data_IF_792601772625
#
_entry.id   IF_792601772625
#
_cell.length_a   1.000
_cell.length_b   1.000
_cell.length_c   1.000
_cell.angle_alpha   90.00
_cell.angle_beta   90.00
_cell.angle_gamma   90.00
#
_symmetry.space_group_name_H-M   'P 1'
#
loop_
_entity.id
_entity.type
_entity.pdbx_description
1 polymer ?
#
# COMPACT_ATOMS: atom_id res chain seq x y z
N UNK A 1 -6.19 7.60 -20.11
CA UNK A 1 -5.26 7.23 -20.06
C UNK A 1 -4.70 6.68 -21.44
N UNK A 2 -4.40 7.60 -22.47
CA UNK A 2 -3.43 7.30 -23.45
C UNK A 2 -2.38 8.20 -23.25
N UNK A 3 -0.98 7.78 -24.24
CA UNK A 3 0.14 8.00 -23.61
C UNK A 3 0.94 8.21 -23.40
N UNK A 4 1.70 6.97 -23.23
CA UNK A 4 3.20 6.34 -23.11
C UNK A 4 3.64 4.66 -23.41
N UNK A 5 3.33 4.70 -24.52
CA UNK A 5 3.57 2.99 -24.64
C UNK A 5 4.41 3.09 -26.54
N UNK A 6 5.56 4.16 -26.77
CA UNK A 6 6.03 4.38 -27.56
C UNK A 6 6.98 4.71 -27.33
N UNK A 7 8.46 3.77 -27.19
CA UNK A 7 9.80 3.90 -26.80
C UNK A 7 10.75 2.72 -26.94
N UNK A 8 10.40 1.53 -27.44
CA UNK A 8 11.27 0.52 -27.22
C UNK A 8 10.80 -0.30 -28.58
N UNK A 9 11.50 0.03 -29.75
CA UNK A 9 11.57 -0.36 -30.55
C UNK A 9 13.34 -0.23 -31.54
N UNK A 10 14.02 -1.60 -31.03
CA UNK A 10 14.74 -1.73 -32.35
C UNK A 10 14.78 -1.20 -33.53
N UNK A 11 15.75 -0.69 -33.99
CA UNK A 11 17.02 0.11 -34.48
C UNK A 11 18.53 0.21 -34.59
N UNK A 12 19.06 -0.33 -33.29
CA UNK A 12 20.49 0.44 -33.13
C UNK A 12 21.12 -1.09 -32.76
N UNK A 13 20.92 -1.93 -32.78
CA UNK A 13 21.88 -2.84 -32.76
C UNK A 13 21.90 -3.35 -33.81
N UNK A 14 21.96 -3.10 -34.62
CA UNK A 14 22.70 -3.52 -36.47
C UNK A 14 23.96 -3.00 -36.84
N UNK A 15 24.47 -1.72 -36.16
CA UNK A 15 25.73 -1.14 -36.69
C UNK A 15 26.84 -1.93 -35.87
N UNK A 16 27.16 -2.58 -35.24
CA UNK A 16 27.86 -2.94 -34.40
C UNK A 16 28.53 -4.21 -34.85
N UNK A 17 27.63 -5.29 -35.93
CA UNK A 17 28.08 -6.39 -35.87
C UNK A 17 28.89 -6.38 -37.68
N UNK A 18 29.47 -5.86 -38.19
CA UNK A 18 30.37 -5.91 -39.04
C UNK A 18 31.58 -4.71 -39.05
N UNK A 19 32.58 -5.73 -38.36
CA UNK A 19 33.98 -5.74 -38.82
C UNK A 19 34.80 -6.36 -37.95
N UNK A 20 34.35 -7.53 -37.56
CA UNK A 20 35.23 -8.26 -37.15
C UNK A 20 35.28 -9.84 -38.25
N UNK A 21 36.23 -9.80 -39.55
CA UNK A 21 36.71 -10.81 -39.42
C UNK A 21 37.39 -10.40 -40.98
N UNK A 22 38.71 -10.21 -40.78
CA UNK A 22 39.99 -10.55 -42.44
C UNK A 22 41.09 -10.75 -41.63
N UNK A 23 41.83 -11.83 -41.30
CA UNK A 23 42.94 -12.10 -41.63
C UNK A 23 43.90 -12.24 -42.76
N UNK A 24 45.19 -12.04 -42.87
CA UNK A 24 45.47 -12.55 -43.75
C UNK A 24 47.20 -12.50 -42.55
N UNK A 25 47.73 -13.99 -42.46
CA UNK A 25 49.06 -14.34 -43.14
C UNK A 25 50.34 -14.10 -41.62
N UNK A 26 51.00 -15.13 -41.54
CA UNK A 26 51.99 -14.91 -40.59
C UNK A 26 53.32 -14.99 -41.42
N UNK A 27 54.18 -14.09 -40.99
CA UNK A 27 55.88 -14.53 -41.52
C UNK A 27 56.44 -13.97 -40.58
N UNK A 28 57.40 -14.73 -39.96
CA UNK A 28 58.25 -14.79 -38.61
C UNK A 28 59.43 -14.50 -39.01
N UNK A 29 59.79 -13.46 -38.61
CA UNK A 29 61.31 -12.85 -38.62
C UNK A 29 61.43 -12.12 -37.05
N UNK A 30 62.69 -12.42 -36.88
CA UNK A 30 63.78 -12.20 -35.44
C UNK A 30 63.39 -10.94 -35.20
N UNK A 31 63.74 -11.24 -33.39
CA UNK A 31 64.18 -9.84 -33.26
C UNK A 31 64.93 -9.06 -33.04
N UNK A 32 65.12 -8.00 -33.97
CA UNK A 32 66.39 -6.72 -34.13
C UNK A 32 65.83 -5.97 -32.48
N UNK A 33 67.11 -6.06 -31.76
CA UNK A 33 67.92 -5.25 -30.94
C UNK A 33 67.94 -3.72 -31.39
N UNK A 34 66.52 -2.68 -31.16
CA UNK A 34 66.80 -1.47 -31.00
C UNK A 34 67.11 -0.58 -29.59
N UNK A 35 68.12 -0.14 -30.27
CA UNK A 35 68.71 0.77 -28.99
C UNK A 35 68.15 1.83 -28.22
N UNK A 36 68.28 1.72 -26.92
CA UNK A 36 67.66 2.68 -25.79
C UNK A 36 68.15 4.21 -26.22
N UNK A 37 67.31 4.78 -26.65
CA UNK A 37 67.22 6.41 -26.56
C UNK A 37 66.66 6.90 -25.35
N UNK A 38 67.85 6.95 -23.75
CA UNK A 38 67.49 7.95 -23.03
C UNK A 38 67.24 9.08 -23.27
N UNK A 39 65.70 9.44 -23.47
CA UNK A 39 65.68 10.36 -23.04
C UNK A 39 65.09 10.71 -21.78
N UNK A 40 65.75 11.36 -21.35
CA UNK A 40 66.14 11.62 -20.16
C UNK A 40 64.56 12.64 -19.56
N UNK A 41 63.57 11.56 -18.90
CA UNK A 41 62.74 12.18 -18.59
C UNK A 41 62.86 13.33 -17.12
N UNK A 42 62.51 14.80 -17.04
CA UNK A 42 63.01 15.58 -16.39
C UNK A 42 62.96 15.14 -15.02
N UNK A 43 63.39 15.06 -13.92
CA UNK A 43 62.77 14.52 -12.75
C UNK A 43 61.93 15.92 -12.51
N UNK A 44 60.57 15.11 -12.24
CA UNK A 44 59.04 15.62 -11.74
C UNK A 44 59.39 16.04 -9.92
N UNK A 45 60.07 17.22 -10.24
CA UNK A 45 60.39 18.08 -8.80
C UNK A 45 58.90 17.76 -8.22
N UNK A 46 59.10 16.85 -7.13
CA UNK A 46 58.07 17.04 -5.63
C UNK A 46 58.11 18.38 -5.43
N UNK A 47 57.11 19.24 -5.57
CA UNK A 47 56.47 20.76 -5.27
C UNK A 47 56.10 21.01 -3.89
N UNK A 48 56.27 19.54 -2.86
CA UNK A 48 56.67 19.07 -1.57
C UNK A 48 57.34 19.79 -0.80
N UNK A 49 57.39 21.02 0.23
CA UNK A 49 58.70 20.64 0.82
C UNK A 49 58.55 19.39 2.21
N UNK A 50 59.89 19.61 1.88
CA UNK A 50 60.65 18.37 2.82
C UNK A 50 60.08 18.57 4.32
N UNK A 51 59.50 19.53 4.67
CA UNK A 51 59.07 19.58 6.10
C UNK A 51 57.01 18.53 5.55
N UNK A 52 56.79 19.22 4.30
CA UNK A 52 54.98 18.20 4.37
C UNK A 52 55.50 16.77 4.07
N UNK A 53 56.53 16.09 3.08
CA UNK A 53 57.03 15.12 3.24
C UNK A 53 56.90 14.17 4.58
N UNK A 54 57.77 14.78 5.31
CA UNK A 54 58.45 14.25 6.58
C UNK A 54 56.39 14.24 7.26
N UNK A 55 55.78 15.10 7.03
CA UNK A 55 54.37 14.80 7.85
C UNK A 55 53.97 13.96 7.54
N UNK A 56 53.50 14.19 5.96
CA UNK A 56 52.78 12.82 5.37
C UNK A 56 52.90 11.90 6.01
N UNK A 57 54.26 11.22 5.73
CA UNK A 57 55.03 9.87 5.79
C UNK A 57 54.82 9.33 7.73
N UNK A 58 54.46 10.63 8.52
CA UNK A 58 54.48 10.42 10.02
C UNK A 58 52.84 10.08 10.30
N UNK A 59 51.83 10.93 9.48
CA UNK A 59 50.61 11.08 9.53
C UNK A 59 49.98 9.42 10.18
N UNK A 60 50.54 8.63 8.49
CA UNK A 60 49.06 7.29 9.06
C UNK A 60 49.56 6.58 10.53
N UNK A 61 50.75 6.46 11.20
CA UNK A 61 51.00 6.15 12.49
C UNK A 61 50.34 6.99 13.60
N UNK A 62 50.13 8.44 13.59
CA UNK A 62 49.61 9.16 14.21
C UNK A 62 47.94 8.83 14.11
N UNK A 63 47.30 8.84 13.02
CA UNK A 63 46.00 8.51 12.94
C UNK A 63 45.62 7.28 13.60
N UNK A 64 46.68 6.05 13.40
CA UNK A 64 46.29 4.60 13.79
C UNK A 64 46.10 4.37 15.21
N UNK A 65 46.83 5.60 16.08
CA UNK A 65 46.78 6.04 17.30
C UNK A 65 45.39 6.80 17.69
N UNK A 66 45.19 8.02 16.89
CA UNK A 66 43.77 8.32 17.31
C UNK A 66 42.56 7.36 17.27
N UNK A 67 42.31 6.76 16.26
CA UNK A 67 41.55 6.00 15.85
C UNK A 67 41.41 5.03 17.00
N UNK A 68 42.32 4.24 17.41
CA UNK A 68 42.55 3.42 18.49
C UNK A 68 42.17 3.87 19.63
N UNK A 69 42.25 5.54 20.23
CA UNK A 69 41.86 6.23 21.14
C UNK A 69 40.46 6.65 20.99
N UNK A 70 39.94 6.26 19.81
CA UNK A 70 38.61 6.75 19.04
C UNK A 70 38.24 8.27 19.01
N UNK A 71 39.42 8.97 19.59
CA UNK A 71 39.60 10.59 19.14
C UNK A 71 39.24 10.77 17.62
N UNK A 72 37.89 10.47 16.92
CA UNK A 72 37.73 10.91 15.86
C UNK A 72 37.79 12.39 15.49
N UNK A 73 37.80 13.05 15.98
CA UNK A 73 37.45 14.65 15.86
C UNK A 73 38.60 14.90 15.62
N UNK A 74 40.01 14.56 16.14
CA UNK A 74 41.28 14.72 15.77
C UNK A 74 41.92 14.17 14.69
N UNK A 75 41.19 13.11 14.24
CA UNK A 75 41.14 12.11 13.57
C UNK A 75 41.45 12.86 12.09
N UNK A 76 40.06 12.96 12.10
CA UNK A 76 39.20 13.99 11.03
C UNK A 76 40.04 15.06 10.44
N UNK A 77 40.27 16.10 11.63
CA UNK A 77 40.86 17.26 11.34
C UNK A 77 42.56 16.82 10.41
N UNK A 78 43.06 16.09 11.32
CA UNK A 78 44.65 15.45 10.40
C UNK A 78 44.18 14.94 8.76
N UNK A 79 43.45 14.36 8.51
CA UNK A 79 42.83 14.01 7.33
C UNK A 79 42.86 15.30 6.15
N UNK A 80 41.69 15.77 6.99
CA UNK A 80 41.77 17.26 6.26
C UNK A 80 42.71 18.23 5.71
N UNK A 81 43.60 18.15 6.73
CA UNK A 81 44.90 18.66 6.84
C UNK A 81 45.78 18.34 5.37
N UNK A 82 45.82 16.78 5.72
CA UNK A 82 46.77 16.11 4.54
C UNK A 82 45.74 16.38 3.86
N UNK A 83 44.67 16.40 2.93
CA UNK A 83 43.77 16.57 1.81
C UNK A 83 44.41 17.36 1.40
N UNK A 84 44.60 18.91 2.25
CA UNK A 84 44.69 20.29 1.68
C UNK A 84 46.36 20.38 1.31
N UNK A 85 47.03 19.91 1.81
CA UNK A 85 48.57 19.60 1.16
C UNK A 85 48.16 18.75 0.06
N UNK A 86 47.57 17.78 -0.16
CA UNK A 86 47.88 16.58 -1.62
C UNK A 86 46.88 17.68 -2.46
N UNK A 87 45.97 17.91 -2.31
CA UNK A 87 45.33 19.22 -3.46
C UNK A 87 45.97 19.92 -3.78
N UNK A 88 47.18 20.85 -2.94
CA UNK A 88 48.36 21.76 -3.84
C UNK A 88 49.30 21.19 -4.64
N UNK A 89 49.71 19.67 -4.82
CA UNK A 89 50.70 19.26 -4.98
C UNK A 89 49.80 18.94 -6.63
N UNK A 90 50.47 19.14 -7.65
CA UNK A 90 49.98 18.67 -9.23
C UNK A 90 50.57 17.81 -9.70
N UNK A 91 51.77 17.50 -9.36
CA UNK A 91 53.00 16.35 -9.68
C UNK A 91 52.30 14.84 -9.28
N UNK A 92 51.60 13.96 -9.67
CA UNK A 92 51.60 12.65 -8.80
C UNK A 92 52.80 11.67 -9.41
N UNK A 93 53.67 11.84 -8.65
CA UNK A 93 54.93 11.16 -8.51
C UNK A 93 54.96 9.81 -7.18
N UNK A 94 54.88 8.74 -7.73
CA UNK A 94 55.12 7.87 -7.21
C UNK A 94 54.80 7.29 -5.43
N UNK A 95 55.74 8.08 -4.95
CA UNK A 95 55.58 8.49 -3.62
C UNK A 95 54.32 9.19 -3.12
N UNK A 96 54.05 10.63 -3.96
CA UNK A 96 52.75 10.73 -3.36
C UNK A 96 51.58 9.93 -3.42
N UNK A 97 51.64 8.87 -4.86
CA UNK A 97 50.25 7.84 -4.47
C UNK A 97 50.30 7.20 -3.61
N UNK A 98 51.53 6.41 -2.73
CA UNK A 98 51.58 5.96 -2.18
C UNK A 98 51.36 6.29 -0.79
N UNK A 99 51.42 7.58 -0.42
CA UNK A 99 50.94 8.27 0.66
C UNK A 99 49.40 8.55 0.10
N UNK A 100 49.00 8.97 -0.61
CA UNK A 100 47.49 8.69 -0.70
C UNK A 100 46.84 7.64 -0.66
N UNK A 101 47.18 6.76 -0.86
CA UNK A 101 46.56 5.35 -0.80
C UNK A 101 46.62 4.54 0.71
N UNK A 102 47.94 5.22 1.27
CA UNK A 102 47.72 4.73 3.36
C UNK A 102 46.91 5.92 3.61
N UNK A 103 46.60 7.38 3.38
CA UNK A 103 45.53 8.28 3.96
C UNK A 103 44.10 7.76 3.85
N UNK A 104 44.29 6.64 2.39
CA UNK A 104 42.58 6.34 1.91
C UNK A 104 42.20 5.43 2.92
N UNK A 105 42.98 4.62 2.77
CA UNK A 105 42.88 3.14 3.75
C UNK A 105 42.67 3.19 5.02
N UNK A 106 43.35 4.00 5.64
CA UNK A 106 43.27 4.80 7.43
C UNK A 106 41.50 5.60 7.69
N UNK A 107 41.28 6.06 6.52
CA UNK A 107 40.04 6.90 6.31
C UNK A 107 39.22 6.40 6.14
N UNK A 108 39.34 5.02 5.24
CA UNK A 108 38.40 3.82 5.00
C UNK A 108 38.05 3.22 6.50
N UNK A 109 39.15 2.92 7.67
CA UNK A 109 39.18 2.37 8.75
C UNK A 109 38.03 2.99 9.67
N UNK A 110 38.34 4.23 9.44
CA UNK A 110 37.79 5.73 10.61
C UNK A 110 36.34 6.25 10.23
N UNK A 111 36.03 5.88 8.80
CA UNK A 111 34.74 6.01 8.26
C UNK A 111 33.93 4.83 8.92
N UNK A 112 34.23 3.46 8.61
CA UNK A 112 33.79 2.40 9.33
C UNK A 112 33.49 2.40 10.74
N UNK A 113 34.48 2.58 11.79
CA UNK A 113 34.07 2.65 13.40
C UNK A 113 33.04 3.77 13.46
N UNK A 114 33.41 5.12 12.83
CA UNK A 114 32.46 5.82 12.90
C UNK A 114 31.13 5.57 12.42
N UNK A 115 30.95 4.70 11.33
CA UNK A 115 29.30 4.09 10.77
C UNK A 115 29.19 3.27 11.54
N UNK A 116 29.96 2.75 12.44
CA UNK A 116 29.52 1.49 13.74
C UNK A 116 29.25 2.23 14.66
N UNK A 117 29.53 3.18 15.18
CA UNK A 117 29.15 4.50 15.87
C UNK A 117 28.08 4.94 16.12
N UNK A 118 27.42 5.22 14.75
CA UNK A 118 26.18 5.77 14.06
C UNK A 118 24.94 5.09 14.15
N UNK A 119 25.35 3.83 14.07
CA UNK A 119 24.45 2.45 13.88
C UNK A 119 24.33 2.35 15.15
N UNK A 120 24.55 2.63 15.94
CA UNK A 120 24.24 2.17 18.23
C UNK A 120 23.09 2.83 18.11
N UNK A 121 22.09 1.80 18.85
CA UNK A 121 20.73 2.30 19.06
C UNK A 121 20.30 3.15 20.11
N UNK A 122 21.59 3.34 21.29
CA UNK A 122 21.44 4.19 22.32
C UNK A 122 22.08 5.48 22.22
N UNK A 123 22.82 5.94 21.31
CA UNK A 123 23.18 6.98 20.76
C UNK A 123 22.16 7.90 20.91
N UNK A 124 22.60 9.01 20.88
CA UNK A 124 22.31 10.33 21.34
C UNK A 124 21.99 11.36 20.38
N UNK A 125 21.21 12.35 20.38
CA UNK A 125 20.55 13.48 18.93
C UNK A 125 22.23 13.75 18.95
N UNK A 126 23.27 14.15 19.99
CA UNK A 126 24.31 15.05 19.82
C UNK A 126 25.42 14.44 19.05
N UNK A 127 25.58 12.47 19.39
CA UNK A 127 26.52 11.76 19.07
C UNK A 127 26.11 12.02 17.92
N UNK A 128 25.29 11.46 17.39
CA UNK A 128 24.81 10.91 15.92
C UNK A 128 24.95 12.30 15.11
N UNK A 129 25.20 13.68 15.75
CA UNK A 129 24.74 14.81 14.93
C UNK A 129 26.69 14.85 14.24
N UNK A 130 27.53 14.60 15.89
CA UNK A 130 28.64 14.78 15.91
C UNK A 130 29.33 13.59 14.86
N UNK A 131 29.13 12.48 14.71
CA UNK A 131 29.26 11.15 13.72
C UNK A 131 29.30 11.22 12.14
N UNK A 132 27.41 12.18 12.27
CA UNK A 132 27.56 12.99 10.85
C UNK A 132 28.28 13.53 10.24
N UNK A 133 28.16 15.00 11.21
CA UNK A 133 29.36 15.95 11.07
C UNK A 133 31.34 15.52 10.39
N UNK A 134 31.41 15.03 11.45
CA UNK A 134 32.76 13.97 11.02
C UNK A 134 32.54 13.28 9.51
N UNK A 135 31.82 12.03 9.20
CA UNK A 135 31.53 11.80 7.92
C UNK A 135 31.36 13.03 6.61
N UNK A 136 30.76 13.74 6.90
CA UNK A 136 30.34 14.83 6.33
C UNK A 136 31.86 15.46 5.82
N UNK A 137 32.34 15.81 6.95
CA UNK A 137 34.18 16.96 6.31
C UNK A 137 35.04 15.79 6.09
N UNK A 138 34.83 14.35 5.93
CA UNK A 138 35.13 13.40 5.50
C UNK A 138 34.83 12.92 3.71
N UNK A 139 33.79 13.79 3.08
CA UNK A 139 33.38 14.23 2.04
C UNK A 139 32.32 12.58 2.07
N UNK A 140 32.30 12.07 2.99
CA UNK A 140 31.20 10.73 2.68
C UNK A 140 29.64 10.83 3.02
N UNK A 141 29.39 11.72 2.38
CA UNK A 141 27.23 12.26 3.12
C UNK A 141 26.24 11.13 2.41
N UNK A 142 26.58 10.60 1.23
CA UNK A 142 25.74 10.22 0.91
C UNK A 142 25.34 8.63 1.52
N UNK A 143 27.10 8.30 2.05
CA UNK A 143 27.56 6.87 3.06
C UNK A 143 27.03 7.56 4.17
N UNK A 144 27.05 8.70 4.77
CA UNK A 144 26.47 8.82 6.24
C UNK A 144 25.04 8.95 6.42
N UNK A 145 24.72 9.51 5.25
CA UNK A 145 23.05 9.53 5.29
C UNK A 145 22.15 7.79 5.20
N UNK A 146 23.30 7.01 4.16
CA UNK A 146 22.57 5.71 3.93
C UNK A 146 22.92 4.95 5.30
N UNK A 147 24.00 4.95 5.91
CA UNK A 147 24.09 4.36 7.51
C UNK A 147 23.45 4.90 8.46
N UNK A 148 22.85 6.29 8.90
CA UNK A 148 22.29 6.89 9.41
C UNK A 148 20.36 6.31 9.07
N UNK A 149 19.54 6.49 8.11
CA UNK A 149 18.66 5.46 7.98
C UNK A 149 18.72 4.95 8.11
N UNK A 150 19.21 3.59 7.22
CA UNK A 150 19.47 2.45 7.29
C UNK A 150 19.53 1.94 9.20
N UNK A 151 19.90 2.50 9.99
CA UNK A 151 19.86 2.70 11.54
C UNK A 151 18.64 2.60 11.97
N UNK A 152 18.35 3.71 11.94
CA UNK A 152 17.29 4.12 11.81
C UNK A 152 15.65 2.92 11.42
N UNK A 153 15.75 2.69 10.32
CA UNK A 153 15.08 1.28 10.28
C UNK A 153 15.60 0.48 11.01
N UNK A 154 16.42 0.08 11.50
CA UNK A 154 16.71 -1.09 12.04
C UNK A 154 16.10 -0.68 13.90
N UNK A 155 16.07 0.52 14.28
CA UNK A 155 15.07 0.85 15.62
C UNK A 155 14.25 0.55 15.35
N UNK A 156 13.54 0.94 14.32
CA UNK A 156 12.06 1.06 14.40
C UNK A 156 11.79 -0.28 14.08
N UNK A 157 12.56 -1.26 13.19
CA UNK A 157 11.91 -2.93 13.20
C UNK A 157 12.15 -3.66 14.64
N UNK A 158 13.10 -3.59 15.21
CA UNK A 158 13.31 -3.57 16.44
C UNK A 158 11.90 -3.03 18.05
N UNK A 159 11.90 -1.78 17.58
CA UNK A 159 10.00 -1.02 18.30
C UNK A 159 9.38 -2.13 17.78
N UNK A 160 9.04 -1.97 16.95
CA UNK A 160 8.08 -2.92 16.13
C UNK A 160 7.64 -4.32 16.75
N UNK A 161 9.26 -5.19 16.91
CA UNK A 161 9.07 -6.30 17.09
C UNK A 161 8.71 -6.66 18.67
N UNK A 162 9.63 -5.80 18.87
CA UNK A 162 8.41 -5.86 21.28
C UNK A 162 7.16 -5.41 21.01
N UNK A 163 6.19 -4.74 20.04
CA UNK A 163 5.05 -4.59 20.64
C UNK A 163 3.89 -5.99 20.70
N UNK A 164 3.72 -6.34 21.05
CA UNK A 164 2.64 -7.10 21.84
C UNK A 164 1.38 -7.16 20.93
N UNK A 165 1.08 -8.41 20.67
CA UNK A 165 -0.31 -8.20 19.73
C UNK A 165 -1.22 -9.02 20.82
N UNK A 166 -2.10 -7.96 21.94
CA UNK A 166 -3.12 -8.67 22.97
C UNK A 166 -3.54 -8.54 22.13
N UNK A 167 -4.80 -9.06 21.80
CA UNK A 167 -6.60 -9.05 21.09
C UNK A 167 -6.70 -8.03 20.91
N UNK A 168 -6.44 -6.85 21.13
CA UNK A 168 -7.36 -5.86 20.42
C UNK A 168 -6.40 -5.50 19.06
N UNK A 169 -7.16 -5.45 18.21
CA UNK A 169 -6.12 -4.93 17.06
C UNK A 169 -6.46 -3.73 16.69
N UNK A 170 -7.61 -2.76 17.14
CA UNK A 170 -7.79 -1.40 16.98
C UNK A 170 -5.94 -0.66 17.96
N UNK A 171 -6.02 -1.11 19.30
CA UNK A 171 -4.97 -0.84 20.30
C UNK A 171 -3.79 -1.10 19.23
N UNK A 172 -3.38 -2.24 18.99
CA UNK A 172 -2.44 -2.80 18.64
C UNK A 172 -1.90 -2.05 17.29
N UNK A 173 -2.85 -1.58 16.28
CA UNK A 173 -2.90 -0.85 15.17
C UNK A 173 -2.04 0.61 15.76
N UNK A 174 -2.83 1.44 16.54
CA UNK A 174 -2.86 2.35 17.45
C UNK A 174 -1.26 2.71 17.93
N UNK A 175 -0.68 1.67 18.68
CA UNK A 175 0.24 1.51 19.09
C UNK A 175 1.27 1.50 17.93
N UNK A 176 1.10 0.67 17.21
CA UNK A 176 1.90 0.62 15.90
C UNK A 176 2.49 1.96 15.25
N UNK A 177 1.45 2.40 14.82
CA UNK A 177 1.19 4.62 13.89
C UNK A 177 2.24 4.96 15.25
N UNK A 178 1.70 5.12 16.27
CA UNK A 178 2.05 6.02 17.22
C UNK A 178 4.30 5.88 17.07
N UNK A 179 4.27 4.53 17.51
CA UNK A 179 5.60 4.12 17.38
C UNK A 179 6.75 4.35 16.03
N UNK A 180 6.02 3.89 14.96
CA UNK A 180 6.08 4.08 13.51
C UNK A 180 6.77 5.83 13.33
N UNK A 181 4.85 6.40 13.50
CA UNK A 181 5.23 7.63 13.07
C UNK A 181 6.03 8.41 13.61
N UNK A 182 6.32 8.48 15.26
CA UNK A 182 6.84 9.20 15.80
C UNK A 182 8.94 8.96 15.90
N UNK A 183 8.70 7.67 15.49
CA UNK A 183 10.54 7.63 14.84
C UNK A 183 11.19 8.30 13.57
N UNK A 184 9.76 8.17 12.58
CA UNK A 184 10.22 8.65 11.74
C UNK A 184 9.93 10.15 11.96
N UNK A 185 9.50 10.93 12.11
CA UNK A 185 9.35 12.19 13.10
C UNK A 185 10.76 12.49 13.51
N UNK A 186 11.15 12.34 15.26
CA UNK A 186 12.35 12.31 15.39
C UNK A 186 13.29 11.64 14.41
N UNK A 187 13.40 11.43 13.13
CA UNK A 187 14.22 10.85 12.58
C UNK A 187 14.11 12.42 11.46
N UNK A 188 13.04 12.82 11.06
CA UNK A 188 13.61 14.42 10.12
C UNK A 188 13.63 15.12 11.07
N UNK A 189 13.95 15.30 12.41
CA UNK A 189 15.01 16.32 13.14
C UNK A 189 15.76 16.60 13.36
N UNK A 190 16.31 15.14 13.68
CA UNK A 190 17.64 14.72 13.24
C UNK A 190 18.49 14.47 11.96
N UNK A 191 17.68 14.46 11.10
CA UNK A 191 18.25 14.98 9.84
C UNK A 191 18.48 16.21 9.23
N UNK A 192 17.50 16.98 9.32
CA UNK A 192 17.09 18.97 9.11
C UNK A 192 18.38 19.14 10.15
N UNK A 193 18.66 19.01 11.05
CA UNK A 193 20.07 19.65 12.14
C UNK A 193 21.29 18.83 11.85
N UNK A 194 21.16 17.94 10.84
CA UNK A 194 22.52 17.18 10.78
C UNK A 194 23.38 17.26 8.81
N UNK A 195 22.31 17.50 8.15
CA UNK A 195 22.05 17.25 6.73
C UNK A 195 21.11 18.22 6.04
N UNK A 196 22.30 19.41 6.11
CA UNK A 196 21.84 20.79 5.86
C UNK A 196 21.88 20.82 4.06
N UNK A 197 22.11 20.06 3.58
CA UNK A 197 22.39 20.10 1.74
C UNK A 197 20.99 19.37 1.00
N UNK A 198 20.26 20.36 0.82
CA UNK A 198 19.15 19.77 -0.01
C UNK A 198 18.98 18.97 -1.09
N UNK A 199 19.91 18.47 -1.92
CA UNK A 199 20.42 17.38 -2.98
C UNK A 199 20.22 16.06 -2.30
N UNK A 200 20.30 16.15 -0.88
CA UNK A 200 20.30 14.74 -0.14
C UNK A 200 18.93 14.32 0.49
N UNK A 201 17.79 15.63 0.13
CA UNK A 201 16.63 15.15 0.99
C UNK A 201 15.81 14.37 0.37
N UNK A 202 16.35 14.26 -0.90
CA UNK A 202 15.62 13.17 -1.83
C UNK A 202 15.86 11.38 -1.20
N UNK A 203 16.64 11.76 -0.84
CA UNK A 203 17.13 10.22 -0.05
C UNK A 203 16.68 9.75 0.58
N UNK A 204 16.33 11.00 1.79
CA UNK A 204 15.40 11.09 2.76
C UNK A 204 14.26 10.69 2.98
N UNK A 205 13.70 11.32 1.64
CA UNK A 205 12.14 10.88 1.31
C UNK A 205 11.80 9.68 0.79
N UNK A 206 13.01 9.17 0.47
CA UNK A 206 12.63 7.77 -0.36
C UNK A 206 12.60 6.93 0.99
N UNK A 207 13.13 6.82 2.13
CA UNK A 207 13.42 6.51 3.46
C UNK A 207 12.37 6.76 4.10
N UNK A 208 11.20 7.40 4.21
CA UNK A 208 10.34 8.10 4.87
C UNK A 208 9.02 7.45 3.83
N UNK A 209 9.34 7.42 2.91
CA UNK A 209 8.21 6.22 2.04
C UNK A 209 8.51 4.73 2.29
N UNK A 210 9.26 4.34 2.23
CA UNK A 210 9.74 3.14 2.41
C UNK A 210 9.17 2.71 3.67
N UNK A 211 9.18 3.52 5.18
CA UNK A 211 9.31 3.41 6.07
C UNK A 211 7.02 2.98 6.87
N UNK A 212 6.76 4.41 6.04
CA UNK A 212 5.54 3.80 5.47
C UNK A 212 4.57 2.73 4.76
N UNK A 213 5.60 2.55 3.96
CA UNK A 213 5.05 1.07 3.13
C UNK A 213 4.96 0.17 4.14
N UNK A 214 6.08 0.14 4.74
CA UNK A 214 6.31 -1.20 5.85
C UNK A 214 4.99 -1.06 6.47
N UNK A 215 4.48 0.06 7.44
CA UNK A 215 3.78 0.27 8.11
C UNK A 215 2.15 -0.20 7.25
N UNK A 216 2.03 0.05 6.21
CA UNK A 216 1.22 -0.34 5.38
C UNK A 216 0.58 -1.87 5.24
N UNK A 217 2.49 -2.92 5.20
CA UNK A 217 2.09 -3.94 4.55
C UNK A 217 1.90 -4.83 6.27
N UNK A 218 2.11 -4.42 7.41
CA UNK A 218 1.88 -5.02 8.61
C UNK A 218 0.21 -4.49 8.53
N UNK A 219 -0.74 -3.19 9.24
CA UNK A 219 -1.54 -3.18 8.54
C UNK A 219 -2.57 -3.79 7.88
N UNK A 220 -1.89 -4.11 6.65
CA UNK A 220 -3.33 -5.22 5.73
C UNK A 220 -2.91 -6.19 6.24
N UNK A 221 -2.32 -7.15 6.84
CA UNK A 221 -1.59 -8.34 7.21
C UNK A 221 -2.82 -8.15 8.64
N UNK A 222 -3.13 -7.10 9.26
CA UNK A 222 -3.50 -7.54 10.66
C UNK A 222 -5.01 -6.87 10.44
N UNK A 223 -5.45 -6.28 9.51
CA UNK A 223 -6.79 -5.29 9.34
C UNK A 223 -7.62 -6.03 8.32
N UNK A 224 -7.15 -6.20 6.37
CA UNK A 224 -7.34 -6.70 5.90
C UNK A 224 -7.50 -7.98 5.44
N UNK A 225 -6.42 -8.61 5.58
CA UNK A 225 -5.96 -10.21 5.34
C UNK A 225 -7.19 -11.07 6.45
N UNK A 226 -7.40 -10.46 7.93
CA UNK A 226 -7.92 -10.70 8.81
C UNK A 226 -9.34 -10.65 8.56
N UNK A 227 -9.90 -10.32 7.81
CA UNK A 227 -11.32 -10.26 7.63
C UNK A 227 -11.89 -9.57 8.81
N UNK A 228 -11.36 -8.59 9.30
CA UNK A 228 -11.90 -7.69 10.56
C UNK A 228 -13.76 -7.39 10.26
N UNK A 229 -14.10 -6.77 11.35
CA UNK A 229 -15.08 -6.20 10.76
C UNK A 229 -15.19 -4.47 10.24
N UNK A 230 -16.39 -4.29 9.26
CA UNK A 230 -16.11 -2.30 8.78
C UNK A 230 -15.71 -1.56 10.21
N UNK A 231 -16.23 -1.83 11.33
CA UNK A 231 -16.11 -0.86 12.53
C UNK A 231 -14.57 -0.99 12.71
N UNK A 232 -14.08 -1.68 13.00
CA UNK A 232 -12.61 -1.92 13.48
C UNK A 232 -11.57 -1.76 12.53
N UNK A 233 -12.19 -1.62 11.19
CA UNK A 233 -10.99 -1.06 10.27
C UNK A 233 -11.43 0.29 9.88
N UNK A 234 -12.38 0.66 9.88
CA UNK A 234 -12.58 2.46 10.09
C UNK A 234 -12.20 2.79 11.22
N UNK A 235 -11.89 2.04 12.65
CA UNK A 235 -11.31 2.88 13.64
C UNK A 235 -9.97 2.74 13.42
N UNK A 236 -9.42 1.59 12.84
CA UNK A 236 -7.75 1.39 12.56
C UNK A 236 -7.87 2.67 11.81
N UNK A 237 -8.01 2.73 10.27
CA UNK A 237 -7.76 3.92 9.31
C UNK A 237 -7.83 5.03 10.28
N UNK A 238 -8.62 5.87 10.97
CA UNK A 238 -9.13 6.71 11.64
C UNK A 238 -7.55 7.52 12.67
N UNK A 239 -7.56 6.47 13.41
CA UNK A 239 -6.56 6.24 14.52
C UNK A 239 -5.17 6.34 13.71
N UNK A 240 -4.62 5.48 12.94
CA UNK A 240 -3.42 6.00 11.73
C UNK A 240 -3.62 7.55 11.38
N UNK A 241 -4.51 7.76 10.66
CA UNK A 241 -4.80 9.02 10.09
C UNK A 241 -4.34 10.55 11.45
N UNK A 242 -4.64 10.13 12.56
CA UNK A 242 -4.67 10.88 13.37
C UNK A 242 -3.48 11.04 14.10
N UNK A 243 -2.41 9.38 13.90
CA UNK A 243 -0.94 9.52 14.56
C UNK A 243 -0.61 10.56 13.20
N UNK A 244 -0.81 10.05 11.52
CA UNK A 244 -0.15 10.42 10.50
C UNK A 244 0.20 12.04 10.39
N UNK A 245 -1.12 13.11 11.06
CA UNK A 245 -1.06 13.94 11.45
C UNK A 245 0.18 14.92 11.77
N UNK A 246 0.28 14.63 13.12
CA UNK A 246 1.43 14.81 13.33
C UNK A 246 2.83 15.27 12.72
N UNK A 247 3.02 14.25 11.59
CA UNK A 247 3.94 14.26 10.60
C UNK A 247 3.61 15.90 10.14
N UNK A 248 2.99 15.84 9.50
CA UNK A 248 2.19 17.55 9.42
C UNK A 248 2.80 18.75 9.93
N UNK A 249 3.15 18.29 11.10
CA UNK A 249 3.83 19.45 11.92
C UNK A 249 5.36 19.49 11.54
N UNK A 250 5.89 18.62 11.13
CA UNK A 250 7.58 18.67 10.89
C UNK A 250 7.78 18.43 9.28
N UNK A 251 6.57 19.47 8.74
CA UNK A 251 6.09 19.23 6.96
C UNK A 251 6.21 18.42 6.25
N UNK A 252 6.13 17.22 6.89
CA UNK A 252 6.04 16.00 6.02
C UNK A 252 4.24 15.59 5.79
N UNK A 253 3.56 16.07 4.67
CA UNK A 253 2.69 15.74 4.18
C UNK A 253 2.63 15.07 3.11
N UNK A 254 2.15 13.41 3.69
CA UNK A 254 2.26 12.60 2.95
C UNK A 254 1.04 11.67 2.76
N UNK A 255 -0.46 12.40 3.24
CA UNK A 255 -1.47 11.85 3.24
C UNK A 255 -1.64 10.87 2.18
N UNK A 256 -1.82 11.64 1.58
CA UNK A 256 -1.85 10.86 -0.18
C UNK A 256 -1.35 9.90 -0.75
N UNK A 257 -0.34 9.50 0.33
CA UNK A 257 0.92 8.26 0.45
C UNK A 257 -0.37 7.07 1.02
N UNK A 258 -0.45 7.05 1.93
CA UNK A 258 -1.17 6.53 2.80
C UNK A 258 -2.70 5.99 2.31
N UNK A 259 -3.50 7.05 1.73
CA UNK A 259 -4.59 7.19 0.74
C UNK A 259 -4.29 5.66 -0.08
N UNK A 260 -3.31 6.50 -1.22
CA UNK A 260 -3.22 5.08 -2.28
C UNK A 260 -2.99 4.14 -1.70
N UNK A 261 -2.31 3.73 -0.52
CA UNK A 261 -1.44 2.50 -0.36
C UNK A 261 -2.69 1.78 0.28
N UNK A 262 -3.41 1.85 0.92
CA UNK A 262 -5.33 1.29 1.30
C UNK A 262 -5.90 1.15 0.60
N UNK A 263 -5.96 2.06 -0.45
CA UNK A 263 -7.58 2.20 -1.72
C UNK A 263 -7.56 0.90 -2.62
N UNK A 264 -6.82 0.15 -2.60
CA UNK A 264 -7.24 -1.15 -3.34
C UNK A 264 -7.68 -1.68 -2.25
N UNK A 265 -7.37 -2.15 -0.78
CA UNK A 265 -7.25 -2.98 -0.01
C UNK A 265 -9.02 -3.53 0.42
N UNK A 266 -9.11 -1.50 0.72
CA UNK A 266 -10.63 -0.71 0.82
C UNK A 266 -11.13 -1.34 -0.09
N UNK A 267 -11.21 -1.21 -1.37
CA UNK A 267 -12.02 -1.86 -2.67
C UNK A 267 -12.24 -3.65 -2.72
N UNK A 268 -10.94 -3.70 -2.17
CA UNK A 268 -11.06 -4.93 -2.04
C UNK A 268 -11.72 -5.97 -1.15
N UNK A 269 -12.15 -5.41 0.13
CA UNK A 269 -12.57 -5.63 1.54
C UNK A 269 -14.29 -5.35 1.17
N UNK A 270 -14.43 -4.23 0.46
CA UNK A 270 -15.98 -3.79 0.20
C UNK A 270 -16.42 -4.95 -1.10
N UNK A 271 -15.87 -5.19 -1.73
CA UNK A 271 -16.19 -6.53 -2.53
C UNK A 271 -15.83 -7.61 -2.65
N UNK A 272 -15.42 -8.27 -1.60
CA UNK A 272 -15.06 -9.48 -0.51
C UNK A 272 -16.92 -9.44 0.79
N UNK A 273 -17.05 -8.41 0.86
CA UNK A 273 -18.27 -7.94 1.44
C UNK A 273 -19.37 -8.30 0.91
N UNK A 274 -19.90 -7.23 -0.14
CA UNK A 274 -20.72 -7.67 -0.91
C UNK A 274 -20.43 -9.15 -1.69
N UNK A 275 -19.85 -9.87 -2.49
CA UNK A 275 -20.19 -11.15 -2.98
C UNK A 275 -20.62 -11.99 -1.53
N UNK A 276 -20.34 -11.57 -0.01
CA UNK A 276 -20.83 -12.34 0.77
C UNK A 276 -22.18 -12.39 0.91
N UNK A 277 -22.81 -10.82 0.85
CA UNK A 277 -23.94 -10.42 0.79
C UNK A 277 -24.95 -10.52 -0.21
N UNK A 278 -24.54 -10.87 -1.63
CA UNK A 278 -25.09 -11.91 -2.42
C UNK A 278 -25.09 -13.15 -2.27
N UNK A 279 -24.27 -13.78 -2.00
CA UNK A 279 -24.63 -15.07 -1.59
C UNK A 279 -25.73 -15.38 -0.71
N UNK A 280 -25.29 -14.58 0.52
CA UNK A 280 -26.47 -14.83 1.65
C UNK A 280 -27.93 -14.08 1.35
N UNK A 281 -27.89 -13.55 -0.12
CA UNK A 281 -29.79 -12.80 -0.84
C UNK A 281 -29.93 -14.02 -1.79
N UNK A 282 -29.17 -14.60 -2.33
CA UNK A 282 -29.21 -15.88 -3.10
C UNK A 282 -29.51 -17.05 -2.53
N UNK A 283 -28.97 -17.27 -1.05
CA UNK A 283 -29.46 -18.24 0.03
C UNK A 283 -30.95 -17.85 0.73
N UNK A 284 -31.35 -16.71 1.21
CA UNK A 284 -32.19 -16.49 1.71
C UNK A 284 -33.56 -17.18 0.92
N UNK A 285 -33.17 -16.62 -0.49
CA UNK A 285 -34.70 -16.48 -1.55
C UNK A 285 -34.35 -17.94 -1.72
N UNK A 286 -33.26 -18.89 -1.94
CA UNK A 286 -33.73 -19.95 -2.35
C UNK A 286 -34.27 -21.04 -1.29
N UNK A 287 -34.34 -20.49 -0.11
CA UNK A 287 -34.58 -21.24 1.20
C UNK A 287 -36.44 -20.84 1.27
N UNK A 288 -36.54 -19.47 0.59
CA UNK A 288 -37.76 -18.94 0.88
C UNK A 288 -39.09 -20.09 0.40
N UNK A 289 -40.21 -19.72 0.95
CA UNK A 289 -41.36 -20.60 0.50
C UNK A 289 -42.53 -19.67 -0.01
N UNK A 290 -41.76 -18.15 -0.53
CA UNK A 290 -43.16 -17.67 -0.87
C UNK A 290 -44.14 -16.97 -0.15
N UNK A 291 -44.07 -17.37 1.40
CA UNK A 291 -45.59 -17.00 2.10
C UNK A 291 -45.54 -15.95 3.04
N UNK A 292 -46.19 -15.17 2.54
CA UNK A 292 -46.27 -13.53 3.56
C UNK A 292 -45.90 -13.72 4.71
N UNK A 293 -45.19 -12.98 5.57
CA UNK A 293 -45.41 -12.79 6.69
C UNK A 293 -46.16 -12.18 7.41
N UNK A 294 -47.27 -13.08 7.76
CA UNK A 294 -48.73 -13.09 8.46
C UNK A 294 -47.94 -11.73 10.48
N UNK A 295 -48.87 -10.78 10.13
CA UNK A 295 -48.52 -9.80 11.87
C UNK A 295 -48.58 -10.84 13.44
N UNK A 296 -49.41 -11.99 13.25
CA UNK A 296 -49.32 -12.75 14.38
C UNK A 296 -49.13 -14.45 14.52
N UNK A 297 -47.84 -14.72 15.05
CA UNK A 297 -48.17 -16.17 15.74
C UNK A 297 -47.27 -16.70 15.02
N UNK A 298 -45.89 -17.44 14.73
CA UNK A 298 -45.27 -18.53 16.30
C UNK A 298 -43.81 -18.85 16.04
N UNK A 299 -43.60 -18.81 17.46
CA UNK A 299 -41.82 -18.12 17.95
C UNK A 299 -41.07 -18.98 17.18
N UNK A 300 -40.57 -18.84 15.85
CA UNK A 300 -39.00 -19.40 15.22
C UNK A 300 -38.41 -17.81 16.00
N UNK A 301 -37.46 -18.70 16.66
CA UNK A 301 -36.57 -17.75 17.45
C UNK A 301 -35.81 -16.86 16.48
N UNK A 302 -35.90 -15.16 16.73
CA UNK A 302 -34.84 -14.52 15.91
C UNK A 302 -33.28 -14.77 15.86
N UNK A 303 -32.71 -14.69 15.13
CA UNK A 303 -31.17 -14.68 15.52
C UNK A 303 -31.36 -12.77 16.25
N UNK A 304 -30.80 -13.44 17.40
CA UNK A 304 -30.72 -12.28 17.88
C UNK A 304 -29.51 -11.65 17.55
N UNK A 305 -29.60 -10.40 16.81
CA UNK A 305 -28.26 -9.22 16.83
C UNK A 305 -28.87 -7.60 15.93
N UNK A 306 -30.13 -8.12 15.14
CA UNK A 306 -30.81 -6.67 14.43
C UNK A 306 -32.43 -6.08 15.01
N UNK A 307 -32.07 -4.56 15.42
CA UNK A 307 -33.81 -4.25 15.89
C UNK A 307 -33.93 -3.72 14.52
N UNK A 308 -34.43 -4.40 13.62
CA UNK A 308 -35.10 -4.24 12.68
C UNK A 308 -36.22 -2.81 13.29
N UNK A 309 -36.62 -1.68 12.98
CA UNK A 309 -37.83 -0.85 13.30
C UNK A 309 -38.56 -1.83 12.68
N UNK A 310 -39.86 -2.75 13.39
CA UNK A 310 -40.95 -3.16 12.74
C UNK A 310 -42.30 -2.75 12.26
N UNK A 311 -41.74 -1.14 11.45
CA UNK A 311 -42.53 -0.58 10.89
C UNK A 311 -42.79 0.13 9.55
N UNK A 312 -41.46 0.14 8.86
CA UNK A 312 -41.06 0.32 8.10
C UNK A 312 -41.93 -0.81 6.52
N UNK A 313 -41.66 -2.08 7.13
CA UNK A 313 -42.09 -2.74 5.64
C UNK A 313 -43.58 -3.47 5.83
N UNK A 314 -44.20 -3.64 4.81
CA UNK A 314 -45.87 -3.95 4.84
C UNK A 314 -45.54 -5.50 5.14
N UNK A 315 -46.89 -6.16 5.46
CA UNK A 315 -47.49 -7.07 6.01
C UNK A 315 -47.73 -8.38 5.63
N UNK A 316 -47.05 -8.15 4.24
CA UNK A 316 -47.69 -9.50 3.12
C UNK A 316 -46.50 -9.53 2.36
N UNK A 317 -45.16 -9.36 2.28
CA UNK A 317 -43.88 -9.54 1.84
C UNK A 317 -43.26 -10.98 2.60
N UNK A 318 -42.84 -11.54 1.83
CA UNK A 318 -41.86 -12.96 2.09
C UNK A 318 -40.47 -12.88 3.13
N UNK A 319 -40.15 -14.06 3.73
CA UNK A 319 -38.83 -13.68 4.65
C UNK A 319 -37.64 -13.05 3.90
N UNK A 320 -37.67 -13.87 2.66
CA UNK A 320 -36.22 -13.30 1.79
C UNK A 320 -36.27 -12.06 1.58
N UNK A 321 -37.54 -11.03 1.21
CA UNK A 321 -37.22 -9.64 1.17
C UNK A 321 -36.70 -9.02 2.54
N UNK A 322 -37.46 -9.58 4.34
CA UNK A 322 -37.11 -8.98 5.44
C UNK A 322 -36.01 -8.99 5.68
N UNK A 323 -35.15 -10.93 5.18
CA UNK A 323 -33.58 -10.74 5.13
C UNK A 323 -32.52 -9.34 3.96
N UNK A 324 -33.65 -9.71 2.73
CA UNK A 324 -32.63 -8.22 2.22
C UNK A 324 -32.43 -7.02 2.56
N UNK A 325 -33.71 -7.01 3.22
CA UNK A 325 -34.05 -5.53 3.57
C UNK A 325 -32.72 -5.31 4.55
N UNK A 326 -32.95 -6.37 6.03
CA UNK A 326 -31.61 -6.45 6.94
C UNK A 326 -30.52 -6.29 6.38
N UNK A 327 -29.78 -7.37 5.29
CA UNK A 327 -28.61 -6.96 4.60
C UNK A 327 -28.65 -5.92 3.78
N UNK A 328 -29.36 -4.92 3.32
CA UNK A 328 -28.87 -3.72 2.93
C UNK A 328 -28.84 -2.93 3.44
N UNK A 329 -29.35 -2.83 5.00
CA UNK A 329 -29.42 -1.74 6.32
C UNK A 329 -28.20 -2.02 6.96
N UNK A 330 -27.55 -3.24 7.07
CA UNK A 330 -25.92 -3.67 7.75
C UNK A 330 -24.94 -3.06 6.63
N UNK A 331 -25.36 -3.51 5.43
CA UNK A 331 -24.49 -2.85 4.34
C UNK A 331 -24.35 -1.51 4.44
N UNK A 332 -25.06 -0.75 4.39
CA UNK A 332 -25.08 0.39 4.29
C UNK A 332 -24.69 0.92 5.38
N UNK A 333 -24.74 0.36 6.91
CA UNK A 333 -24.24 0.92 8.05
C UNK A 333 -22.52 0.81 8.04
N UNK A 334 -22.25 -0.18 7.23
CA UNK A 334 -20.74 -0.78 7.26
C UNK A 334 -20.04 -0.03 6.25
N UNK A 335 -20.70 0.70 4.73
CA UNK A 335 -20.06 1.52 4.01
C UNK A 335 -20.08 2.55 4.45
N UNK A 336 -21.07 3.07 5.54
CA UNK A 336 -21.28 4.45 5.70
C UNK A 336 -20.03 4.92 6.76
N UNK A 337 -19.32 4.06 7.06
CA UNK A 337 -17.87 4.14 8.08
C UNK A 337 -16.82 4.89 7.17
N UNK A 338 -16.94 4.01 6.24
CA UNK A 338 -16.07 3.93 4.68
C UNK A 338 -15.78 5.37 3.85
N UNK A 339 -17.07 5.62 3.86
CA UNK A 339 -17.66 6.64 3.07
C UNK A 339 -16.39 7.67 2.58
N UNK A 340 -15.40 7.65 1.37
CA UNK A 340 -15.00 8.32 0.58
C UNK A 340 -15.37 8.99 -0.49
N UNK A 341 -15.94 9.87 -1.19
CA UNK A 341 -15.99 10.05 -2.77
C UNK A 341 -15.35 9.21 -3.97
N UNK A 342 -14.32 8.47 -3.33
CA UNK A 342 -13.63 7.43 -4.03
C UNK A 342 -13.85 6.09 -4.54
N UNK A 343 -14.92 6.20 -3.30
CA UNK A 343 -15.91 4.74 -3.17
C UNK A 343 -16.69 4.69 -3.46
N UNK A 344 -17.46 5.69 -3.99
CA UNK A 344 -18.66 5.89 -4.82
C UNK A 344 -19.13 4.87 -5.69
N UNK A 345 -18.14 4.96 -6.73
CA UNK A 345 -18.37 4.40 -7.99
C UNK A 345 -18.54 2.41 -7.79
N UNK A 346 -17.80 2.26 -6.84
CA UNK A 346 -18.01 0.47 -5.99
C UNK A 346 -19.05 0.37 -5.28
N UNK A 347 -19.33 1.24 -4.56
CA UNK A 347 -20.61 1.03 -3.84
C UNK A 347 -22.24 1.27 -4.44
N UNK A 348 -22.07 2.31 -5.13
CA UNK A 348 -22.89 2.26 -5.98
C UNK A 348 -23.66 0.53 -7.16
N UNK A 349 -22.09 0.27 -7.80
CA UNK A 349 -22.39 -1.01 -8.42
C UNK A 349 -22.36 -2.22 -7.71
N UNK A 350 -21.91 -2.50 -6.42
CA UNK A 350 -22.38 -3.71 -5.52
C UNK A 350 -23.93 -3.21 -5.00
N UNK A 351 -24.47 -1.96 -4.28
CA UNK A 351 -26.12 -1.55 -4.45
C UNK A 351 -26.54 -2.25 -5.67
N UNK A 352 -26.26 -2.03 -7.18
CA UNK A 352 -27.08 -2.37 -7.99
C UNK A 352 -27.07 -3.76 -8.24
N UNK A 353 -26.15 -4.33 -8.15
CA UNK A 353 -25.29 -5.93 -8.46
C UNK A 353 -26.88 -6.45 -7.49
N UNK A 354 -26.92 -6.09 -6.10
CA UNK A 354 -27.51 -6.75 -5.52
C UNK A 354 -29.44 -6.70 -5.88
N UNK A 355 -29.59 -5.66 -6.27
CA UNK A 355 -31.44 -5.24 -6.44
C UNK A 355 -31.32 -5.94 -8.39
N UNK A 356 -30.18 -6.23 -9.34
CA UNK A 356 -30.00 -7.01 -10.09
C UNK A 356 -30.41 -8.41 -10.03
N UNK A 357 -29.59 -8.94 -8.70
CA UNK A 357 -29.59 -10.34 -8.17
C UNK A 357 -31.38 -10.74 -8.10
N UNK A 358 -31.90 -9.89 -7.01
CA UNK A 358 -32.91 -10.08 -6.56
C UNK A 358 -34.49 -10.08 -8.19
N UNK A 359 -33.99 -9.08 -9.11
CA UNK A 359 -34.90 -8.71 -10.27
C UNK A 359 -35.17 -9.64 -10.91
N UNK A 360 -33.96 -10.74 -11.10
CA UNK A 360 -33.75 -11.97 -12.08
C UNK A 360 -34.62 -13.19 -11.41
N UNK A 361 -34.19 -13.25 -9.86
CA UNK A 361 -34.79 -14.31 -9.40
C UNK A 361 -36.71 -14.45 -9.59
N UNK A 362 -37.23 -13.01 -9.11
CA UNK A 362 -38.12 -13.00 -9.26
C UNK A 362 -38.87 -13.26 -10.81
N UNK A 363 -38.14 -12.96 -12.00
CA UNK A 363 -38.75 -13.14 -13.37
C UNK A 363 -38.20 -15.06 -13.59
N UNK A 364 -37.45 -15.49 -13.31
CA UNK A 364 -37.94 -17.30 -12.49
C UNK A 364 -38.85 -17.84 -12.23
N UNK A 365 -39.60 -16.94 -11.61
CA UNK A 365 -40.77 -17.69 -10.73
C UNK A 365 -41.59 -17.50 -11.50
N UNK A 366 -42.01 -16.11 -11.78
CA UNK A 366 -42.96 -16.17 -12.77
C UNK A 366 -43.03 -16.99 -14.08
N UNK A 367 -41.51 -17.90 -14.62
CA UNK A 367 -41.97 -18.69 -15.36
C UNK A 367 -42.29 -20.30 -15.00
N UNK A 368 -42.33 -20.16 -13.46
CA UNK A 368 -42.85 -21.09 -13.19
C UNK A 368 -44.45 -21.46 -12.77
N UNK A 369 -44.94 -19.92 -12.09
CA UNK A 369 -46.23 -19.76 -12.09
C UNK A 369 -47.05 -20.06 -13.34
N UNK A 370 -46.19 -19.58 -14.08
CA UNK A 370 -47.07 -19.75 -15.62
C UNK A 370 -46.76 -21.12 -15.74
N UNK A 371 -47.97 -21.82 -15.83
CA UNK A 371 -47.46 -23.12 -16.32
C UNK A 371 -47.14 -23.87 -17.61
N UNK A 372 -46.27 -23.38 -18.32
CA UNK A 372 -45.27 -23.65 -19.50
C UNK A 372 -44.58 -25.08 -19.51
N UNK A 373 -44.91 -26.11 -18.63
CA UNK A 373 -45.11 -27.04 -18.74
C UNK A 373 -45.68 -27.38 -20.02
N UNK A 374 -44.97 -28.23 -20.70
CA UNK A 374 -45.13 -28.40 -22.13
C UNK A 374 -46.09 -30.10 -21.83
N UNK A 375 -47.29 -29.85 -21.60
CA UNK A 375 -47.59 -31.12 -21.50
C UNK A 375 -47.72 -31.56 -23.04
N UNK A 376 -46.84 -32.00 -23.84
CA UNK A 376 -47.04 -32.97 -24.99
C UNK A 376 -47.13 -34.17 -24.72
N UNK A 377 -47.90 -34.84 -23.78
CA UNK A 377 -48.47 -36.48 -23.72
C UNK A 377 -49.62 -36.09 -22.87
N UNK A 378 -50.19 -37.32 -24.34
CA UNK A 378 -51.83 -37.01 -22.95
C UNK A 378 -51.79 -38.43 -22.55
N UNK A 379 -52.41 -38.79 -21.49
CA UNK A 379 -53.34 -39.27 -20.97
C UNK A 379 -54.37 -38.64 -19.38
N UNK A 380 -55.70 -38.74 -20.40
CA UNK A 380 -56.47 -38.36 -18.89
C UNK A 380 -56.32 -38.53 -17.78
N UNK A 381 -57.50 -37.65 -16.94
CA UNK A 381 -58.44 -38.09 -16.40
C UNK A 381 -58.12 -38.74 -14.60
N UNK A 382 -57.50 -38.12 -13.79
CA UNK A 382 -57.57 -38.55 -12.36
C UNK A 382 -57.03 -37.77 -11.49
N UNK A 383 -56.74 -36.40 -11.54
CA UNK A 383 -56.13 -35.53 -10.16
C UNK A 383 -57.41 -34.68 -9.57
N UNK A 384 -58.08 -34.69 -9.11
CA UNK A 384 -58.88 -33.76 -8.52
C UNK A 384 -59.41 -33.87 -6.80
N UNK A 385 -58.47 -32.61 -6.34
CA UNK A 385 -58.07 -31.93 -5.42
C UNK A 385 -56.95 -31.79 -4.71
N UNK A 386 -55.59 -32.67 -5.18
CA UNK A 386 -54.51 -32.39 -4.65
C UNK A 386 -53.55 -31.21 -5.56
N UNK A 387 -54.30 -31.80 -7.15
CA UNK A 387 -53.98 -30.66 -8.30
C UNK A 387 -54.49 -28.89 -8.30
N UNK A 388 -55.84 -28.98 -7.52
CA UNK A 388 -55.95 -27.44 -7.34
C UNK A 388 -55.52 -27.07 -6.44
N UNK A 389 -55.18 -27.47 -5.42
CA UNK A 389 -54.22 -27.04 -4.11
C UNK A 389 -52.73 -26.84 -4.53
N UNK A 390 -52.32 -27.67 -5.54
CA UNK A 390 -51.07 -27.30 -6.00
C UNK A 390 -51.25 -25.86 -6.41
N UNK A 391 -52.24 -25.64 -7.87
CA UNK A 391 -51.94 -24.43 -8.80
C UNK A 391 -52.43 -23.67 -7.33
N UNK A 392 -53.41 -23.38 -6.77
CA UNK A 392 -53.65 -22.52 -6.15
C UNK A 392 -52.83 -21.65 -5.20
N UNK A 393 -52.02 -23.14 -4.74
CA UNK A 393 -50.75 -22.66 -3.74
C UNK A 393 -49.76 -21.92 -4.36
N UNK A 394 -49.52 -22.14 -6.11
CA UNK A 394 -48.77 -21.30 -6.83
C UNK A 394 -49.44 -20.04 -7.11
N UNK A 395 -50.33 -20.16 -7.24
CA UNK A 395 -51.00 -18.32 -7.44
C UNK A 395 -50.27 -17.94 -6.28
N UNK A 396 -51.11 -18.31 -5.23
CA UNK A 396 -51.09 -17.40 -3.90
C UNK A 396 -49.24 -17.30 -3.89
N UNK A 397 -48.52 -18.12 -3.84
CA UNK A 397 -47.14 -17.99 -4.05
C UNK A 397 -46.63 -16.42 -4.94
N UNK A 398 -47.37 -16.88 -6.34
CA UNK A 398 -47.17 -15.63 -7.47
C UNK A 398 -47.66 -14.68 -7.42
N UNK A 399 -48.99 -14.19 -6.36
CA UNK A 399 -49.32 -12.85 -5.67
C UNK A 399 -47.76 -12.55 -4.83
N UNK A 400 -47.49 -13.35 -3.87
CA UNK A 400 -46.55 -13.02 -2.53
C UNK A 400 -45.18 -12.49 -3.47
N UNK A 401 -44.95 -13.08 -4.81
CA UNK A 401 -43.37 -12.84 -5.19
C UNK A 401 -43.83 -11.47 -5.98
N UNK A 402 -45.03 -10.95 -6.52
CA UNK A 402 -45.61 -10.04 -6.67
C UNK A 402 -45.21 -9.05 -6.19
N UNK A 403 -46.03 -9.25 -5.07
CA UNK A 403 -45.54 -7.66 -3.90
C UNK A 403 -44.38 -7.89 -3.49
N UNK A 404 -43.44 -8.71 -3.77
CA UNK A 404 -42.07 -8.44 -3.10
C UNK A 404 -41.32 -7.36 -4.53
N UNK A 405 -41.53 -7.76 -5.27
CA UNK A 405 -41.02 -7.26 -6.41
C UNK A 405 -41.46 -6.03 -6.41
N UNK A 406 -42.62 -5.50 -6.11
CA UNK A 406 -43.10 -3.96 -6.66
C UNK A 406 -42.61 -3.35 -4.96
N UNK A 407 -42.74 -4.11 -3.85
CA UNK A 407 -41.94 -3.50 -2.47
C UNK A 407 -40.55 -3.15 -2.81
N UNK A 408 -39.49 -4.13 -3.50
CA UNK A 408 -38.16 -4.18 -3.69
C UNK A 408 -38.03 -2.81 -4.96
N UNK A 409 -38.90 -2.39 -5.94
CA UNK A 409 -39.00 -1.06 -6.81
C UNK A 409 -39.72 0.33 -6.52
N UNK A 410 -40.77 -0.01 -5.73
CA UNK A 410 -41.41 1.07 -5.27
C UNK A 410 -40.86 1.46 -4.02
N UNK A 411 -40.60 1.15 -3.41
CA UNK A 411 -40.39 1.40 -1.52
C UNK A 411 -38.56 1.45 -1.32
N UNK A 412 -38.27 0.08 -1.64
CA UNK A 412 -36.93 -0.29 -0.93
C UNK A 412 -35.86 0.58 -1.73
N UNK A 413 -35.83 0.61 -3.25
CA UNK A 413 -34.92 0.77 -4.28
C UNK A 413 -34.72 2.62 -4.17
N UNK A 414 -35.85 3.46 -3.79
CA UNK A 414 -35.94 4.83 -3.62
C UNK A 414 -35.52 5.17 -2.45
N UNK A 415 -35.47 4.05 -1.45
CA UNK A 415 -35.19 4.33 -0.12
C UNK A 415 -33.59 4.38 -0.10
N UNK A 416 -33.10 3.29 -0.27
CA UNK A 416 -31.33 3.31 -0.52
C UNK A 416 -31.22 3.96 -1.51
N UNK A 417 -31.43 4.60 -2.55
CA UNK A 417 -31.13 6.00 -3.17
C UNK A 417 -31.16 7.06 -2.81
N UNK A 418 -32.30 7.36 -1.56
CA UNK A 418 -32.10 8.95 -1.22
C UNK A 418 -31.30 8.70 0.00
N UNK A 419 -30.78 7.63 1.11
CA UNK A 419 -30.01 7.50 1.73
C UNK A 419 -28.41 8.18 1.07
N UNK A 420 -28.60 7.01 0.09
CA UNK A 420 -27.25 7.20 -0.70
C UNK A 420 -27.17 8.50 -0.78
N UNK A 421 -27.84 8.92 -2.01
CA UNK A 421 -28.03 10.61 -2.47
C UNK A 421 -27.80 11.39 -1.36
N UNK A 422 -28.54 11.50 0.15
CA UNK A 422 -27.86 12.24 1.44
C UNK A 422 -26.72 12.43 1.59
N UNK A 423 -26.00 10.63 1.51
CA UNK A 423 -24.61 10.31 2.35
C UNK A 423 -23.58 11.53 0.99
N UNK A 424 -23.64 11.18 -0.09
CA UNK A 424 -23.00 11.52 -1.13
C UNK A 424 -22.76 13.21 -1.35
N UNK A 425 -24.00 13.95 -0.90
CA UNK A 425 -24.46 15.17 -1.59
C UNK A 425 -25.17 15.79 -3.04
N UNK A 426 -25.02 14.12 -3.63
CA UNK A 426 -25.35 13.97 -5.30
C UNK A 426 -26.56 12.95 -5.35
N UNK A 427 -27.53 13.09 -6.47
CA UNK A 427 -28.11 12.45 -6.96
C UNK A 427 -27.48 11.11 -7.39
N UNK A 428 -28.09 9.75 -7.46
CA UNK A 428 -27.69 8.41 -7.64
C UNK A 428 -28.36 7.92 -8.94
N UNK A 429 -28.01 8.19 -10.61
CA UNK A 429 -28.30 8.07 -11.33
C UNK A 429 -29.03 6.65 -11.76
N UNK A 430 -27.84 6.16 -11.18
CA UNK A 430 -27.35 4.14 -11.77
C UNK A 430 -28.79 3.81 -11.06
N UNK A 431 -28.92 4.15 -9.57
CA UNK A 431 -30.10 3.62 -8.92
C UNK A 431 -31.58 4.04 -9.50
N UNK A 432 -31.77 4.89 -9.93
CA UNK A 432 -32.58 5.12 -11.25
C UNK A 432 -32.87 4.28 -12.02
N UNK A 433 -32.51 4.71 -13.01
CA UNK A 433 -31.76 3.76 -14.31
C UNK A 433 -32.48 2.33 -13.96
N UNK A 434 -31.75 1.63 -13.18
CA UNK A 434 -32.33 0.09 -12.67
C UNK A 434 -34.12 0.37 -12.22
N UNK A 435 -34.14 1.31 -11.33
CA UNK A 435 -35.72 0.97 -10.92
C UNK A 435 -36.50 1.36 -12.56
N UNK A 436 -36.24 2.18 -13.28
CA UNK A 436 -36.94 2.26 -14.59
C UNK A 436 -36.80 0.97 -15.75
N UNK A 437 -35.60 -0.22 -15.24
CA UNK A 437 -35.40 -1.30 -15.77
C UNK A 437 -36.16 -2.07 -15.14
N UNK A 438 -36.12 -2.38 -14.22
CA UNK A 438 -37.08 -3.41 -13.48
C UNK A 438 -38.57 -2.99 -13.41
N UNK A 439 -38.64 -1.59 -13.04
CA UNK A 439 -40.72 -1.22 -13.52
C UNK A 439 -41.23 -1.87 -14.90
N UNK A 440 -40.26 -1.76 -15.87
CA UNK A 440 -40.29 -1.82 -17.20
C UNK A 440 -40.49 -3.35 -17.39
N UNK A 441 -39.49 -4.49 -16.41
CA UNK A 441 -40.05 -5.99 -16.44
C UNK A 441 -41.20 -6.07 -15.79
N UNK A 442 -41.86 -5.74 -15.08
CA UNK A 442 -42.74 -5.55 -14.01
C UNK A 442 -44.14 -5.66 -15.00
N UNK A 443 -43.89 -4.30 -15.70
CA UNK A 443 -45.62 -3.81 -16.72
C UNK A 443 -45.42 -4.56 -18.10
N UNK A 444 -44.64 -5.84 -18.17
CA UNK A 444 -44.54 -6.61 -19.55
C UNK A 444 -45.01 -7.79 -19.55
N UNK A 445 -46.12 -8.30 -18.27
CA UNK A 445 -46.97 -9.27 -18.32
C UNK A 445 -48.05 -8.97 -18.01
#
# INVERSE_FOLDING_TARGET
>A
MLTLRRLLSTSDLAAVKQNITSEPARQEVMPELFMATKEKAAPLKDELTFSDVKYLTELPDELDVLIAHRDFDQAVALIERARKILESVTAETPRVVLIRASIEERMSKLSHLVSLSLANPVSNKRQVQANIDRLLRLGLGDQARDFFLTARSAIIRHRVRILKIDGDIVVYISDLAEVIFRLIRNTCDWYGGSFRDTTMASGFMKWVRSEIEYFAGIFRRQVFDSKQSFTVIADCLQNTMDHFRQLRDVGLDLSFVLDKLFYADIVASIEAHAEGCEEAISRAIAADKFVAVGKNGDGAKRPQGASVPENDIPPRVSQSVHDLYAILMDFGADMGLLMSIMLYGKIVWCLTNFFATIGLISRQANLLGTGKERVKGRVAERVNQNCFSSIHLGMIQAGVILADAVFVVDDLLPKVASQLAARFERPIPELEDQRIQLHNLLDRD
#
